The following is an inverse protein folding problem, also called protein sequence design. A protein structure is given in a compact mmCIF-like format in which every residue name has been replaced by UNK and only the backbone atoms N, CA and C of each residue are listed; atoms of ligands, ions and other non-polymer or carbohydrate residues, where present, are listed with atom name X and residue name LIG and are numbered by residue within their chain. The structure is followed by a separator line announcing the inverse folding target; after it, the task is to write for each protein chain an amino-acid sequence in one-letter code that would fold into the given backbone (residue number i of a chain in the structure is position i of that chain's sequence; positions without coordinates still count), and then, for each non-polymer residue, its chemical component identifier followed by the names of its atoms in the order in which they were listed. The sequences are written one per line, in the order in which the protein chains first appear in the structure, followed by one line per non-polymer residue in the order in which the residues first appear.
data_IF_180779227829
#
_entry.id   IF_180779227829
#
_cell.length_a   1.000
_cell.length_b   1.000
_cell.length_c   1.000
_cell.angle_alpha   90.00
_cell.angle_beta   90.00
_cell.angle_gamma   90.00
#
_symmetry.space_group_name_H-M   'P 1'
#
loop_
_entity.id
_entity.type
_entity.pdbx_description
1 polymer ?
#
# COMPACT_ATOMS: atom_id res chain seq x y z
N UNK A 1 9.96 -1.05 25.40
CA UNK A 1 11.03 -1.44 23.74
C UNK A 1 9.58 -1.32 23.12
N UNK A 2 9.35 -1.11 21.56
CA UNK A 2 8.01 -1.47 21.09
C UNK A 2 8.46 -3.11 20.34
N UNK A 3 7.05 -3.63 20.22
CA UNK A 3 7.35 -4.60 18.72
C UNK A 3 7.81 -4.65 17.63
N UNK A 4 8.40 -5.26 16.73
CA UNK A 4 8.82 -4.96 15.25
C UNK A 4 7.62 -4.57 14.60
N UNK A 5 6.36 -5.35 14.95
CA UNK A 5 5.42 -4.98 14.01
C UNK A 5 4.49 -3.63 14.38
N UNK A 6 5.07 -3.11 15.92
CA UNK A 6 4.32 -1.78 16.05
C UNK A 6 5.74 -0.73 15.02
N UNK A 7 6.49 -1.30 15.30
CA UNK A 7 7.88 -0.46 14.59
C UNK A 7 7.75 -0.17 12.95
N UNK A 8 7.03 -1.51 12.33
CA UNK A 8 6.93 -0.92 10.83
C UNK A 8 6.22 -0.50 10.70
N UNK A 9 4.61 -0.57 11.59
CA UNK A 9 3.40 0.25 11.37
C UNK A 9 3.76 1.75 11.54
N UNK A 10 4.69 2.03 12.57
CA UNK A 10 4.74 3.27 12.62
C UNK A 10 5.68 4.42 11.46
N UNK A 11 6.72 2.51 10.62
CA UNK A 11 7.26 3.38 9.62
C UNK A 11 6.28 3.72 8.08
N UNK A 12 5.52 2.94 7.84
CA UNK A 12 4.63 2.89 6.94
C UNK A 12 3.62 4.26 7.41
N UNK A 13 3.17 4.56 8.74
CA UNK A 13 2.59 6.22 9.03
C UNK A 13 3.45 7.06 8.48
N UNK A 14 4.49 6.98 8.56
CA UNK A 14 5.63 8.39 8.54
C UNK A 14 5.57 8.64 7.50
N UNK A 15 5.19 7.72 6.56
CA UNK A 15 5.26 8.14 4.95
C UNK A 15 3.47 9.02 4.27
N UNK A 16 2.75 8.58 5.09
CA UNK A 16 1.17 9.01 4.61
C UNK A 16 0.95 10.10 5.64
N UNK A 17 1.44 10.38 6.78
CA UNK A 17 0.86 11.39 8.29
C UNK A 17 2.72 11.59 8.56
N UNK A 18 2.56 12.89 9.90
CA UNK A 18 3.64 12.81 10.48
C UNK A 18 3.41 12.15 11.79
N UNK A 19 4.51 11.60 12.54
CA UNK A 19 4.39 10.90 13.68
C UNK A 19 4.60 12.36 14.79
N UNK A 20 3.84 11.93 15.80
CA UNK A 20 4.01 12.47 17.52
C UNK A 20 5.76 12.13 17.78
N UNK A 21 6.15 13.32 18.23
CA UNK A 21 7.81 12.96 19.05
C UNK A 21 7.59 11.99 20.35
N UNK A 22 6.64 11.77 20.38
CA UNK A 22 6.68 10.15 21.19
C UNK A 22 6.97 8.98 20.15
N UNK A 23 6.18 9.00 19.33
CA UNK A 23 6.63 7.99 18.42
C UNK A 23 7.36 8.04 17.56
N UNK A 24 8.31 8.80 17.48
CA UNK A 24 9.49 8.99 16.55
C UNK A 24 10.47 9.28 17.30
N UNK A 25 10.13 9.28 18.56
CA UNK A 25 11.68 8.93 19.47
C UNK A 25 11.37 7.63 19.38
N UNK A 26 10.23 6.85 19.99
CA UNK A 26 10.37 5.44 20.21
C UNK A 26 10.66 4.88 19.11
N UNK A 27 10.71 5.11 17.89
CA UNK A 27 10.83 4.39 16.79
C UNK A 27 12.17 4.39 16.51
N UNK A 28 12.96 5.52 16.76
CA UNK A 28 14.53 5.91 16.61
C UNK A 28 14.89 5.02 17.30
N UNK A 29 14.61 4.89 18.51
CA UNK A 29 15.44 4.15 19.74
C UNK A 29 15.48 2.53 19.22
N UNK A 30 13.76 1.82 18.45
CA UNK A 30 14.06 0.68 18.07
C UNK A 30 15.09 0.43 16.85
N UNK A 31 15.05 1.00 16.16
CA UNK A 31 16.20 1.33 14.83
C UNK A 31 17.23 1.12 15.14
N UNK A 32 17.94 1.78 16.09
CA UNK A 32 19.19 1.93 16.37
C UNK A 32 19.71 0.32 16.92
N UNK A 33 18.52 -0.68 17.69
CA UNK A 33 18.49 -1.28 18.40
C UNK A 33 18.35 -2.61 17.66
N UNK A 34 17.16 -2.97 16.35
CA UNK A 34 17.08 -3.82 15.84
C UNK A 34 17.45 -3.82 14.02
N UNK A 35 18.47 -4.30 14.31
CA UNK A 35 18.72 -4.49 12.27
C UNK A 35 17.98 -4.74 11.48
N UNK A 36 17.36 -5.52 11.51
CA UNK A 36 16.36 -5.92 10.62
C UNK A 36 15.51 -4.60 10.48
N UNK A 37 15.01 -3.91 11.52
CA UNK A 37 13.77 -2.80 11.25
C UNK A 37 14.09 -1.52 10.64
N UNK A 38 15.74 -1.48 10.74
CA UNK A 38 16.62 -0.66 10.34
C UNK A 38 17.02 -0.54 8.50
N UNK A 39 16.71 -2.02 8.38
CA UNK A 39 16.79 -2.40 6.65
C UNK A 39 15.46 -2.19 6.40
N UNK A 40 14.66 -2.82 6.68
CA UNK A 40 13.31 -2.20 6.58
C UNK A 40 12.32 -1.21 5.79
N UNK A 41 13.06 -0.30 7.25
CA UNK A 41 12.87 1.23 7.05
C UNK A 41 13.41 1.53 4.79
N UNK A 42 14.88 1.26 4.99
CA UNK A 42 15.71 1.65 3.85
C UNK A 42 14.67 0.98 2.52
N UNK A 43 14.22 -0.63 3.06
CA UNK A 43 13.62 -1.43 1.63
C UNK A 43 12.26 -0.65 1.65
N UNK A 44 11.34 -0.43 2.23
CA UNK A 44 10.12 0.01 2.30
C UNK A 44 10.33 1.46 1.66
N UNK A 45 11.29 2.49 2.01
CA UNK A 45 11.17 3.90 1.41
C UNK A 45 11.52 3.47 -0.16
N UNK A 46 12.19 2.84 -0.38
CA UNK A 46 13.03 2.25 -1.68
C UNK A 46 11.52 2.01 -2.37
N UNK A 47 10.75 1.37 -1.58
CA UNK A 47 9.42 0.31 -2.64
C UNK A 47 8.96 2.10 -3.30
N UNK A 48 8.63 2.73 -2.26
CA UNK A 48 7.17 4.15 -2.49
C UNK A 48 8.35 4.96 -3.70
N UNK A 49 9.52 4.84 -3.40
CA UNK A 49 10.41 6.00 -4.09
C UNK A 49 9.90 5.69 -5.43
N UNK A 50 10.16 4.01 -5.77
CA UNK A 50 9.72 3.26 -6.91
C UNK A 50 8.17 3.57 -7.42
N UNK A 51 7.19 3.57 -7.02
CA UNK A 51 6.00 3.72 -6.76
C UNK A 51 5.21 4.98 -6.73
N UNK A 52 6.33 5.86 -6.01
CA UNK A 52 5.70 7.55 -6.72
C UNK A 52 6.08 7.75 -8.10
N UNK A 53 7.10 6.97 -8.56
CA UNK A 53 7.73 7.69 -10.01
C UNK A 53 7.01 6.65 -10.88
N UNK A 54 6.22 5.54 -10.92
CA UNK A 54 5.11 5.83 -11.81
C UNK A 54 3.71 6.43 -11.68
N UNK A 55 3.98 7.12 -13.07
CA UNK A 55 2.30 8.28 -13.07
C UNK A 55 1.22 6.91 -13.18
N UNK A 56 0.56 7.35 -12.01
CA UNK A 56 -1.04 6.31 -11.83
C UNK A 56 -1.33 6.24 -13.13
N UNK A 57 -1.56 5.15 -13.88
CA UNK A 57 -2.38 5.39 -15.07
C UNK A 57 -3.94 6.05 -15.17
N UNK A 58 -4.37 6.53 -15.53
CA UNK A 58 -5.05 7.65 -15.86
C UNK A 58 -6.11 6.51 -15.05
N UNK A 59 -6.29 7.26 -13.67
CA UNK A 59 -7.65 6.51 -12.90
C UNK A 59 -8.82 6.46 -14.24
N UNK A 60 -8.82 5.09 -14.43
CA UNK A 60 -10.26 5.08 -15.30
C UNK A 60 -11.22 5.20 -14.14
N UNK A 61 -12.18 6.02 -14.33
CA UNK A 61 -13.23 5.70 -13.42
C UNK A 61 -13.53 4.71 -13.13
N UNK A 62 -13.54 4.44 -12.03
CA UNK A 62 -13.96 3.84 -11.50
C UNK A 62 -15.48 3.05 -11.97
N UNK A 63 -15.48 2.47 -13.22
CA UNK A 63 -16.49 1.24 -14.07
C UNK A 63 -16.74 0.49 -12.65
N UNK A 64 -18.30 1.39 -11.95
CA UNK A 64 -18.98 -0.15 -11.27
C UNK A 64 -19.17 -0.50 -12.84
N UNK A 65 -18.89 -1.79 -13.13
CA UNK A 65 -19.49 -2.57 -13.78
C UNK A 65 -20.25 -3.13 -13.21
N UNK A 66 -21.59 -2.51 -13.94
CA UNK A 66 -23.03 -2.74 -13.44
C UNK A 66 -22.75 -4.40 -13.43
N UNK A 67 -23.15 -5.20 -12.59
CA UNK A 67 -22.99 -6.46 -12.72
C UNK A 67 -24.05 -7.25 -13.78
N UNK A 68 -25.60 -6.44 -13.75
CA UNK A 68 -25.81 -6.57 -15.54
C UNK A 68 -25.35 -6.70 -16.42
N UNK A 69 -24.81 -5.49 -16.47
CA UNK A 69 -23.81 -5.63 -17.91
C UNK A 69 -22.96 -6.46 -18.29
N UNK A 70 -22.45 -7.43 -17.18
CA UNK A 70 -21.59 -8.57 -17.15
C UNK A 70 -22.66 -9.47 -17.47
N UNK A 71 -23.65 -9.65 -16.68
CA UNK A 71 -24.92 -10.56 -17.35
C UNK A 71 -25.33 -10.51 -18.58
N UNK A 72 -25.85 -9.81 -19.50
CA UNK A 72 -26.30 -9.25 -20.59
C UNK A 72 -25.25 -9.68 -21.39
N UNK A 73 -24.10 -9.19 -21.60
CA UNK A 73 -22.89 -9.97 -22.65
C UNK A 73 -22.79 -11.10 -22.29
N UNK A 74 -22.70 -12.11 -21.06
CA UNK A 74 -22.68 -13.62 -21.25
C UNK A 74 -23.58 -14.51 -21.67
N UNK A 75 -25.37 -13.90 -21.82
CA UNK A 75 -26.35 -14.48 -22.27
C UNK A 75 -26.01 -14.31 -24.06
N UNK A 76 -25.73 -13.32 -24.10
CA UNK A 76 -25.59 -12.97 -25.77
C UNK A 76 -24.12 -13.74 -26.47
N UNK A 77 -23.08 -14.11 -25.54
CA UNK A 77 -22.51 -14.91 -25.93
C UNK A 77 -22.57 -16.37 -25.81
N UNK A 78 -23.56 -17.01 -25.05
CA UNK A 78 -23.62 -17.67 -25.37
C UNK A 78 -24.98 -18.51 -26.30
N UNK A 79 -25.98 -17.49 -26.95
CA UNK A 79 -26.82 -17.27 -28.25
C UNK A 79 -26.41 -17.23 -29.16
N UNK A 80 -24.83 -16.70 -29.45
CA UNK A 80 -24.39 -16.71 -30.19
C UNK A 80 -23.41 -18.06 -30.66
N UNK A 81 -23.37 -18.40 -30.02
CA UNK A 81 -22.73 -20.47 -29.81
C UNK A 81 -23.80 -21.16 -30.15
N UNK A 82 -25.09 -20.82 -30.20
CA UNK A 82 -26.05 -21.75 -30.76
C UNK A 82 -26.16 -20.93 -32.57
#
# INVERSE_FOLDING_TARGET
MMSCQVATRLMEKQTEEKLSFREQLALTMHKLLCRACREYEKQSRLIGQFLSRSKPAPKQPDEETDIRDLETNIIEQLNKKL
#
